data_IF_171394430818
#
_entry.id   IF_171394430818
#
_cell.length_a   1.000
_cell.length_b   1.000
_cell.length_c   1.000
_cell.angle_alpha   90.00
_cell.angle_beta   90.00
_cell.angle_gamma   90.00
#
_symmetry.space_group_name_H-M   'P 1'
#
loop_
_entity.id
_entity.type
_entity.pdbx_description
1 polymer ?
#
# COMPACT_ATOMS: atom_id res chain seq x y z
N UNK A 1 72.38 -23.19 17.32
CA UNK A 1 71.40 -23.47 18.30
C UNK A 1 70.00 -22.80 17.87
N UNK A 2 69.53 -23.46 16.64
CA UNK A 2 67.58 -22.88 16.68
C UNK A 2 67.10 -24.50 17.11
N UNK A 3 66.15 -24.91 18.16
CA UNK A 3 65.66 -26.13 18.46
C UNK A 3 64.12 -25.90 17.84
N UNK A 4 63.81 -27.27 17.61
CA UNK A 4 62.84 -27.57 16.73
C UNK A 4 61.65 -27.95 17.55
N UNK A 5 60.54 -28.23 17.26
CA UNK A 5 59.26 -28.01 16.96
C UNK A 5 58.04 -27.85 17.69
N UNK A 6 56.83 -27.36 17.37
CA UNK A 6 55.50 -28.26 17.82
C UNK A 6 54.64 -27.86 16.40
N UNK A 7 54.18 -28.39 16.16
CA UNK A 7 52.63 -28.80 14.75
C UNK A 7 51.23 -28.69 16.03
N UNK A 8 50.86 -27.77 16.01
CA UNK A 8 49.51 -27.81 16.32
C UNK A 8 48.16 -27.18 15.33
N UNK A 9 47.82 -28.18 15.03
CA UNK A 9 46.48 -28.13 13.85
C UNK A 9 45.22 -27.92 15.02
N UNK A 10 44.55 -26.29 15.10
CA UNK A 10 43.13 -26.33 15.56
C UNK A 10 42.47 -25.86 14.49
N UNK A 11 41.77 -26.34 13.84
CA UNK A 11 40.20 -25.52 13.66
C UNK A 11 39.76 -24.71 14.30
N UNK A 12 39.88 -23.37 13.75
CA UNK A 12 38.56 -22.56 14.15
C UNK A 12 37.71 -22.05 12.72
N UNK A 13 36.65 -23.01 12.94
CA UNK A 13 35.48 -22.15 12.10
C UNK A 13 34.73 -21.08 12.90
N UNK A 14 35.09 -19.80 12.80
CA UNK A 14 34.50 -18.93 13.51
C UNK A 14 33.19 -18.33 12.53
N UNK A 15 32.27 -18.88 12.66
CA UNK A 15 30.81 -18.23 11.96
C UNK A 15 30.71 -17.03 12.93
N UNK A 16 30.32 -15.92 12.71
CA UNK A 16 29.49 -15.26 13.19
C UNK A 16 28.98 -13.90 12.30
N UNK A 17 27.66 -14.42 11.38
CA UNK A 17 27.13 -13.69 10.48
C UNK A 17 26.95 -12.03 11.43
N UNK A 18 27.01 -11.12 10.43
CA UNK A 18 26.89 -10.07 10.72
C UNK A 18 26.59 -9.12 9.43
N UNK A 19 25.34 -9.96 8.99
CA UNK A 19 24.38 -9.04 7.59
C UNK A 19 23.30 -8.27 8.79
N UNK A 20 23.97 -7.27 9.29
CA UNK A 20 23.19 -6.42 10.25
C UNK A 20 22.30 -5.64 8.91
N UNK A 21 20.97 -5.84 9.36
CA UNK A 21 19.71 -5.39 8.72
C UNK A 21 19.53 -3.81 8.39
N UNK A 22 19.89 -3.81 7.25
CA UNK A 22 19.26 -2.60 6.41
C UNK A 22 17.76 -2.50 6.36
N UNK A 23 17.19 -2.91 7.33
CA UNK A 23 15.87 -2.60 7.25
C UNK A 23 15.13 -1.05 7.24
N UNK A 24 15.90 -0.66 5.94
CA UNK A 24 15.70 1.15 5.31
C UNK A 24 14.31 1.20 5.75
N UNK A 25 13.17 1.27 6.39
CA UNK A 25 12.16 1.75 6.46
C UNK A 25 11.81 3.02 5.30
N UNK A 26 11.46 1.85 4.44
CA UNK A 26 11.03 2.62 3.10
C UNK A 26 9.34 3.36 3.29
N UNK A 27 9.41 4.17 4.09
CA UNK A 27 8.77 5.02 4.05
C UNK A 27 7.99 5.36 2.49
N UNK A 28 6.94 5.47 1.72
CA UNK A 28 6.50 5.15 0.91
C UNK A 28 6.98 7.04 0.52
N UNK A 29 7.56 7.34 -0.58
CA UNK A 29 8.66 8.77 -0.69
C UNK A 29 7.29 9.63 -1.28
N UNK A 30 7.49 10.88 -0.60
CA UNK A 30 6.88 12.05 -1.00
C UNK A 30 5.99 12.44 -2.10
N UNK A 31 5.67 11.59 -2.98
CA UNK A 31 5.06 11.57 -4.06
C UNK A 31 3.85 12.32 -4.12
N UNK A 32 2.66 12.83 -3.63
CA UNK A 32 1.37 12.95 -3.84
C UNK A 32 0.22 11.89 -3.99
N UNK A 33 -0.64 11.84 -4.69
CA UNK A 33 -1.43 10.72 -4.50
C UNK A 33 -0.85 10.35 -6.04
N UNK A 34 -0.83 10.68 -7.24
CA UNK A 34 0.20 10.42 -8.52
C UNK A 34 1.24 9.46 -8.34
N UNK A 35 2.03 9.72 -7.42
CA UNK A 35 3.09 9.04 -7.04
C UNK A 35 2.98 7.57 -6.39
N UNK A 36 1.57 7.71 -5.44
CA UNK A 36 1.50 6.25 -4.90
C UNK A 36 0.44 5.45 -6.15
N UNK A 37 -0.03 5.74 -7.05
CA UNK A 37 -0.56 5.51 -7.85
C UNK A 37 0.62 4.43 -8.79
N UNK A 38 1.55 5.21 -9.18
CA UNK A 38 2.75 5.23 -10.15
C UNK A 38 3.54 3.72 -9.23
N UNK A 39 3.60 3.72 -7.71
CA UNK A 39 4.31 2.52 -6.84
C UNK A 39 2.61 1.67 -6.96
N UNK A 40 1.75 1.90 -6.40
CA UNK A 40 0.98 0.46 -6.55
C UNK A 40 0.96 -0.12 -8.27
N UNK A 41 1.00 0.56 -9.08
CA UNK A 41 0.81 -0.02 -10.29
C UNK A 41 2.21 -0.94 -10.78
N UNK A 42 3.57 -0.22 -10.01
CA UNK A 42 4.64 -0.95 -10.63
C UNK A 42 4.63 -2.71 -9.68
N UNK A 43 4.28 -2.38 -8.39
CA UNK A 43 4.12 -3.45 -7.23
C UNK A 43 2.75 -4.30 -7.59
N UNK A 44 1.81 -3.98 -8.16
CA UNK A 44 0.67 -4.74 -8.59
C UNK A 44 0.96 -5.77 -9.95
N UNK A 45 1.93 -4.57 -11.03
CA UNK A 45 2.19 -5.26 -12.35
C UNK A 45 1.25 -5.21 -13.61
N UNK A 46 0.10 -4.17 -13.28
CA UNK A 46 -1.59 -4.10 -13.83
C UNK A 46 -0.97 -2.64 -14.70
N UNK A 47 -1.43 -2.32 -15.65
CA UNK A 47 -1.58 -1.03 -16.11
C UNK A 47 -2.85 -0.59 -15.62
N UNK A 48 -3.12 1.03 -14.83
CA UNK A 48 -4.27 1.21 -14.47
C UNK A 48 -4.90 1.88 -15.73
N UNK A 49 -6.36 1.34 -15.97
CA UNK A 49 -6.97 1.73 -16.86
C UNK A 49 -8.01 3.01 -16.94
N UNK A 50 -7.48 3.96 -15.61
CA UNK A 50 -8.82 4.75 -15.10
C UNK A 50 -7.45 5.96 -15.02
N UNK A 51 -8.17 7.22 -14.86
CA UNK A 51 -7.80 8.52 -14.67
C UNK A 51 -7.79 8.91 -13.24
N UNK A 52 -6.82 9.21 -12.75
CA UNK A 52 -6.47 9.88 -11.04
C UNK A 52 -7.26 11.68 -11.37
N UNK A 53 -8.00 11.57 -10.55
CA UNK A 53 -8.31 13.41 -10.79
C UNK A 53 -8.51 13.70 -9.18
N UNK A 54 -7.50 14.74 -9.00
CA UNK A 54 -8.09 15.79 -7.74
C UNK A 54 -9.93 16.22 -7.82
N UNK A 55 -10.62 15.93 -6.78
CA UNK A 55 -11.61 17.18 -6.80
C UNK A 55 -11.91 16.92 -5.32
N UNK A 56 -13.23 17.97 -4.95
CA UNK A 56 -13.62 18.02 -3.82
C UNK A 56 -15.24 17.89 -4.49
N UNK A 57 -15.71 17.46 -5.18
CA UNK A 57 -16.84 16.77 -5.70
C UNK A 57 -17.49 15.50 -4.92
N UNK A 58 -16.58 14.64 -4.22
CA UNK A 58 -16.05 13.44 -3.45
C UNK A 58 -15.66 13.95 -1.98
N UNK A 59 -16.28 13.66 -0.74
CA UNK A 59 -16.03 13.72 0.47
C UNK A 59 -14.44 12.84 0.98
N UNK A 60 -14.59 11.80 -0.08
CA UNK A 60 -13.45 10.95 0.21
C UNK A 60 -12.74 10.32 -1.25
N UNK A 61 -12.47 9.08 -1.22
CA UNK A 61 -12.26 8.79 -2.81
C UNK A 61 -13.29 7.83 -3.36
N UNK A 62 -13.14 7.68 -4.52
CA UNK A 62 -14.10 7.33 -5.41
C UNK A 62 -14.03 6.12 -6.95
N UNK A 63 -13.90 4.98 -6.86
CA UNK A 63 -13.78 4.69 -7.96
C UNK A 63 -15.13 4.61 -8.98
N UNK A 64 -15.06 5.46 -9.89
CA UNK A 64 -16.31 5.35 -11.06
C UNK A 64 -16.11 5.36 -12.52
N UNK A 65 -17.42 5.26 -12.82
CA UNK A 65 -17.72 5.17 -14.39
C UNK A 65 -18.29 6.30 -15.01
N UNK A 66 -17.71 7.31 -15.66
CA UNK A 66 -18.89 8.23 -16.13
C UNK A 66 -18.24 8.64 -17.64
N UNK A 67 -19.52 9.41 -18.31
CA UNK A 67 -19.46 9.45 -19.95
C UNK A 67 -18.78 8.35 -20.66
N UNK A 68 -18.44 6.78 -20.44
CA UNK A 68 -17.28 5.68 -21.03
C UNK A 68 -16.24 5.96 -20.52
N UNK A 69 -15.82 6.67 -19.73
CA UNK A 69 -14.36 6.94 -18.94
C UNK A 69 -14.37 6.29 -17.63
N UNK A 70 -13.20 5.96 -16.91
CA UNK A 70 -13.26 5.27 -15.83
C UNK A 70 -12.21 6.43 -15.13
N UNK A 71 -12.48 6.64 -13.73
CA UNK A 71 -11.75 7.82 -12.67
C UNK A 71 -11.90 7.22 -11.19
N UNK A 72 -10.25 7.43 -10.84
CA UNK A 72 -10.39 7.67 -9.51
C UNK A 72 -10.09 8.64 -8.84
N UNK A 73 -11.52 8.99 -8.37
CA UNK A 73 -11.49 10.51 -7.84
C UNK A 73 -11.41 10.22 -6.30
N UNK A 74 -10.45 11.34 -6.05
CA UNK A 74 -9.81 11.85 -4.35
C UNK A 74 -9.92 13.07 -4.10
N UNK A 75 -10.60 13.25 -2.73
CA UNK A 75 -10.44 14.49 -2.06
C UNK A 75 -8.87 14.32 -1.32
N UNK A 76 -8.21 15.97 -1.80
CA UNK A 76 -7.05 16.05 -1.65
C UNK A 76 -6.52 16.14 0.05
N UNK A 77 -7.74 17.29 0.59
CA UNK A 77 -8.06 17.37 2.01
C UNK A 77 -8.07 16.38 3.01
N UNK A 78 -9.16 15.40 2.28
CA UNK A 78 -9.39 14.54 3.10
C UNK A 78 -8.25 13.09 3.19
N UNK A 79 -7.77 13.20 2.27
CA UNK A 79 -6.33 11.93 1.90
C UNK A 79 -5.39 12.32 3.02
N UNK A 80 -5.33 14.29 2.86
CA UNK A 80 -3.88 14.61 3.60
C UNK A 80 -4.33 14.52 5.16
N UNK A 81 -5.66 15.01 4.95
CA UNK A 81 -6.63 14.29 7.04
C UNK A 81 -6.41 13.23 7.51
N UNK A 82 -6.47 12.14 6.46
CA UNK A 82 -6.20 10.81 6.98
C UNK A 82 -4.56 10.70 7.50
N UNK A 83 -3.66 10.95 6.47
CA UNK A 83 -2.38 10.59 6.70
C UNK A 83 -1.92 11.78 8.05
N UNK A 84 -2.22 12.27 8.30
CA UNK A 84 -2.15 13.19 9.51
C UNK A 84 -2.81 12.89 10.82
N UNK A 85 -3.26 11.84 10.57
CA UNK A 85 -4.28 11.42 11.30
C UNK A 85 -3.37 10.35 12.03
N UNK A 86 -3.03 9.15 10.83
CA UNK A 86 -2.85 8.09 10.90
C UNK A 86 -1.04 8.30 12.01
N UNK A 87 -0.44 9.69 11.10
CA UNK A 87 0.89 10.00 11.10
C UNK A 87 1.46 8.90 10.01
N UNK A 88 0.87 8.68 9.42
CA UNK A 88 1.87 7.71 8.12
C UNK A 88 1.04 7.83 6.78
N UNK A 89 1.88 7.23 5.92
CA UNK A 89 0.66 7.28 4.25
C UNK A 89 0.18 6.34 4.46
N UNK A 90 0.48 4.98 4.84
CA UNK A 90 -0.28 3.76 4.73
C UNK A 90 -1.58 3.98 4.77
N UNK A 91 -2.49 5.05 5.20
CA UNK A 91 -3.56 4.94 5.42
C UNK A 91 -4.51 5.74 3.89
N UNK A 92 -3.50 6.54 3.47
CA UNK A 92 -3.57 7.59 1.87
C UNK A 92 -4.08 6.33 0.78
N UNK A 93 -2.39 5.35 1.19
CA UNK A 93 -2.38 4.37 0.24
C UNK A 93 -3.52 3.05 0.41
N UNK A 94 -3.91 2.76 1.66
CA UNK A 94 -4.68 1.65 1.50
C UNK A 94 -6.35 2.10 0.92
N UNK A 95 -6.17 3.28 0.86
CA UNK A 95 -7.77 3.93 1.05
C UNK A 95 -7.69 3.90 -1.13
N UNK A 96 -6.44 4.66 -1.61
CA UNK A 96 -6.83 4.53 -2.75
C UNK A 96 -6.62 3.34 -3.16
N UNK A 97 -5.72 1.71 -3.04
CA UNK A 97 -5.55 0.79 -3.08
C UNK A 97 -6.78 0.04 -3.31
N UNK A 98 -7.80 0.59 -2.48
CA UNK A 98 -9.45 -0.20 -1.87
C UNK A 98 -10.53 0.57 -3.22
N UNK A 99 -9.99 1.63 -3.59
CA UNK A 99 -10.53 2.31 -4.91
C UNK A 99 -10.24 1.78 -6.97
N UNK A 100 -8.60 1.36 -6.62
CA UNK A 100 -8.87 0.72 -7.44
C UNK A 100 -8.63 -0.89 -7.80
N UNK A 101 -9.14 -1.44 -6.54
CA UNK A 101 -9.62 -2.72 -6.24
C UNK A 101 -10.94 -3.02 -6.95
N UNK A 102 -12.19 -2.21 -6.55
CA UNK A 102 -13.44 -2.16 -7.16
C UNK A 102 -13.34 -1.58 -9.24
N UNK A 103 -12.31 -1.07 -9.21
CA UNK A 103 -11.93 -0.76 -10.74
C UNK A 103 -11.68 -2.12 -11.16
N UNK A 104 -10.43 -2.94 -10.53
CA UNK A 104 -10.01 -3.82 -11.13
C UNK A 104 -10.86 -5.31 -10.97
N UNK A 105 -11.59 -5.82 -9.63
CA UNK A 105 -12.16 -6.51 -10.06
C UNK A 105 -13.65 -6.35 -10.73
N UNK A 106 -13.70 -5.11 -11.02
CA UNK A 106 -15.35 -4.70 -12.20
C UNK A 106 -16.21 -4.30 -11.44
N UNK A 107 -16.21 -4.05 -10.00
CA UNK A 107 -17.62 -3.93 -9.11
C UNK A 107 -18.16 -2.54 -9.80
N UNK A 108 -17.82 -1.73 -10.61
CA UNK A 108 -18.02 -0.62 -10.97
C UNK A 108 -18.72 -0.74 -12.19
N UNK A 109 -18.43 -1.66 -12.64
CA UNK A 109 -19.47 -2.24 -14.00
C UNK A 109 -21.04 -2.36 -13.60
N UNK A 110 -21.63 -2.53 -13.06
CA UNK A 110 -22.10 -3.49 -12.12
C UNK A 110 -23.46 -2.21 -11.60
N UNK A 111 -24.37 -1.61 -12.19
CA UNK A 111 -25.15 -1.27 -11.42
C UNK A 111 -26.20 -1.74 -10.14
N UNK A 112 -25.76 -0.94 -9.03
CA UNK A 112 -25.58 -1.26 -7.38
C UNK A 112 -24.95 -0.59 -6.27
N UNK A 113 -25.16 -0.30 -5.46
CA UNK A 113 -24.56 0.19 -4.40
C UNK A 113 -23.44 -0.56 -3.62
N UNK A 114 -22.73 -0.81 -2.66
CA UNK A 114 -21.65 -1.56 -2.02
C UNK A 114 -22.76 -2.18 -2.01
N UNK A 115 -21.71 -3.28 -2.58
CA UNK A 115 -22.05 -5.05 -1.67
C UNK A 115 -21.10 -5.33 -0.92
N UNK A 116 -21.12 -6.05 0.50
CA UNK A 116 -20.10 -7.03 1.32
C UNK A 116 -18.91 -7.70 0.56
N UNK A 117 -19.53 -8.58 -0.25
CA UNK A 117 -18.31 -9.27 -1.17
C UNK A 117 -17.47 -8.25 -1.96
N UNK A 118 -18.11 -7.12 -2.89
CA UNK A 118 -17.09 -6.39 -3.27
C UNK A 118 -16.34 -5.94 -2.23
N UNK A 119 -16.31 -4.84 -1.12
CA UNK A 119 -15.72 -4.41 -0.10
C UNK A 119 -14.95 -5.19 0.49
N UNK A 120 -14.91 -6.88 0.66
CA UNK A 120 -14.00 -7.68 1.39
C UNK A 120 -12.87 -7.73 0.09
N UNK A 121 -13.18 -8.10 -1.04
CA UNK A 121 -12.23 -7.94 -2.20
C UNK A 121 -11.58 -7.28 -2.43
N UNK A 122 -11.82 -5.64 -2.45
CA UNK A 122 -11.29 -4.41 -2.28
C UNK A 122 -10.20 -4.29 -1.09
N UNK A 123 -10.84 -4.94 0.20
CA UNK A 123 -10.23 -4.78 1.29
C UNK A 123 -8.94 -5.63 1.22
N UNK A 124 -9.07 -7.02 0.70
CA UNK A 124 -8.12 -8.00 0.09
C UNK A 124 -7.17 -7.04 -0.14
N UNK A 125 -7.27 -6.47 -1.73
CA UNK A 125 -6.59 -6.04 -2.58
C UNK A 125 -5.85 -4.90 -1.82
N UNK A 126 -6.74 -4.36 -1.13
CA UNK A 126 -5.65 -3.14 -0.29
C UNK A 126 -4.47 -3.33 0.67
N UNK A 127 -4.78 -4.67 1.69
CA UNK A 127 -3.78 -5.42 2.26
C UNK A 127 -2.32 -5.89 1.19
N UNK A 128 -3.24 -6.54 0.47
CA UNK A 128 -2.01 -7.23 -0.99
C UNK A 128 -0.72 -6.01 -1.21
N UNK A 129 -1.59 -5.00 -1.29
CA UNK A 129 -0.78 -3.75 -1.90
C UNK A 129 0.32 -3.25 -0.80
N UNK A 130 -0.35 -2.80 0.21
CA UNK A 130 0.49 -2.53 1.30
C UNK A 130 1.39 -3.60 1.90
N UNK A 131 1.32 -4.66 2.01
CA UNK A 131 2.41 -5.68 2.03
C UNK A 131 3.28 -5.45 0.91
N UNK A 132 3.27 -5.77 -0.70
CA UNK A 132 3.86 -5.89 -1.45
C UNK A 132 4.67 -4.36 -1.47
N UNK A 133 4.36 -3.12 -0.58
CA UNK A 133 4.98 -1.67 -0.73
C UNK A 133 6.09 -1.61 0.27
N UNK A 134 5.81 -2.96 1.35
CA UNK A 134 6.71 -3.13 2.79
C UNK A 134 6.06 -2.93 3.79
N UNK A 135 4.81 -2.81 4.18
CA UNK A 135 4.05 -2.21 5.03
C UNK A 135 4.30 -3.36 6.37
N UNK A 136 4.85 -3.03 7.69
CA UNK A 136 4.53 -4.22 8.38
C UNK A 136 2.80 -4.48 8.67
N UNK A 137 2.45 -5.83 9.10
CA UNK A 137 1.09 -6.31 9.58
C UNK A 137 0.68 -5.37 10.08
N UNK A 138 1.57 -4.75 11.76
CA UNK A 138 0.20 -3.41 12.12
C UNK A 138 -0.01 -2.29 11.49
N UNK A 139 1.09 -2.22 10.26
CA UNK A 139 1.06 -0.76 9.88
C UNK A 139 -0.32 -1.19 8.92
N UNK A 140 -0.23 -2.36 7.85
CA UNK A 140 -1.87 -2.20 7.22
C UNK A 140 -2.90 -2.77 7.78
N UNK A 141 -3.30 -3.23 9.18
CA UNK A 141 -4.38 -2.99 9.89
C UNK A 141 -4.42 -1.83 10.17
N UNK A 142 -3.45 -1.06 10.91
CA UNK A 142 -3.84 0.16 11.03
C UNK A 142 -4.39 1.14 9.60
N UNK A 143 -3.68 0.66 8.92
CA UNK A 143 -4.56 1.58 7.79
C UNK A 143 -5.61 1.06 7.22
N UNK A 144 -5.96 -0.42 7.62
CA UNK A 144 -7.00 -0.93 6.73
C UNK A 144 -8.78 -0.50 7.76
N UNK A 145 -8.32 -0.09 9.13
CA UNK A 145 -8.87 1.01 10.53
C UNK A 145 -9.29 2.07 10.16
N UNK A 146 -8.33 2.82 9.45
CA UNK A 146 -8.51 4.16 9.12
C UNK A 146 -9.65 4.00 7.72
N UNK A 147 -9.56 3.44 6.80
CA UNK A 147 -10.83 3.30 5.45
C UNK A 147 -11.86 2.54 6.28
N UNK A 148 -12.30 2.40 7.26
CA UNK A 148 -13.37 1.06 8.20
C UNK A 148 -13.77 2.21 8.73
N UNK A 149 -13.57 3.56 9.14
CA UNK A 149 -13.72 4.75 10.05
C UNK A 149 -14.35 6.08 8.91
N UNK A 150 -13.66 5.87 7.90
CA UNK A 150 -13.77 6.89 6.91
C UNK A 150 -15.74 6.18 5.95
N UNK A 151 -15.99 5.27 5.88
CA UNK A 151 -17.22 4.96 5.48
C UNK A 151 -18.93 5.45 6.17
N UNK A 152 -18.95 6.52 5.92
CA UNK A 152 -20.30 7.08 6.06
C UNK A 152 -21.22 6.36 5.26
N UNK A 153 -22.46 6.27 5.94
CA UNK A 153 -23.53 5.38 5.10
C UNK A 153 -24.00 5.85 4.20
N UNK A 154 -23.68 5.90 2.88
CA UNK A 154 -24.57 6.12 1.69
C UNK A 154 -25.76 5.68 1.27
#
# INVERSE_FOLDING_TARGET
MPTLISLFLRRTALGLLLACAFAGTAGAQTGGATGIIQEITNVVGLQPRFELRATHDVDNAAAVVYGGKRYLLYNPDFLAAVNRAGRTDWAGISILAHEMGHHLNGHTLRAGGSNPQDELEADEFSGFVLRKLGASLAQAQAALAAVATTRAPV
#
